data_IF_269462798087
#
_entry.id   IF_269462798087
#
_cell.length_a   1.000
_cell.length_b   1.000
_cell.length_c   1.000
_cell.angle_alpha   90.00
_cell.angle_beta   90.00
_cell.angle_gamma   90.00
#
_symmetry.space_group_name_H-M   'P 1'
#
loop_
_entity.id
_entity.type
_entity.pdbx_description
1 polymer ?
#
# COMPACT_ATOMS: atom_id res chain seq x y z
N UNK A 1 30.16 45.41 -4.54
CA UNK A 1 29.20 44.62 -5.72
C UNK A 1 29.07 43.91 -6.94
N UNK A 2 28.67 42.29 -6.29
CA UNK A 2 27.54 41.80 -6.79
C UNK A 2 27.44 41.36 -8.38
N UNK A 3 27.71 40.03 -8.73
CA UNK A 3 26.55 38.96 -8.09
C UNK A 3 27.47 37.79 -8.94
N UNK A 4 27.23 37.22 -7.46
CA UNK A 4 27.16 35.29 -8.31
C UNK A 4 25.77 34.74 -8.90
N UNK A 5 25.97 34.55 -9.90
CA UNK A 5 25.49 33.31 -10.43
C UNK A 5 25.51 31.69 -10.14
N UNK A 6 24.78 31.76 -9.02
CA UNK A 6 25.34 30.00 -8.97
C UNK A 6 23.87 29.43 -9.81
N UNK A 7 24.27 28.22 -11.37
CA UNK A 7 23.47 28.00 -12.25
C UNK A 7 23.31 26.77 -11.22
N UNK A 8 21.89 26.12 -10.99
CA UNK A 8 22.00 24.57 -9.70
C UNK A 8 21.29 23.98 -11.20
N UNK A 9 22.54 22.31 -10.91
CA UNK A 9 21.83 21.20 -12.04
C UNK A 9 20.34 21.24 -12.03
N UNK A 10 20.12 21.10 -13.35
CA UNK A 10 19.27 20.47 -13.91
C UNK A 10 18.33 18.92 -13.18
N UNK A 11 17.47 19.37 -12.44
CA UNK A 11 16.49 18.21 -12.15
C UNK A 11 17.33 16.64 -12.82
N UNK A 12 18.06 15.36 -12.28
CA UNK A 12 18.15 14.38 -12.70
C UNK A 12 16.92 13.43 -12.53
N UNK A 13 15.98 12.97 -13.41
CA UNK A 13 15.01 12.10 -13.64
C UNK A 13 15.99 10.36 -13.33
N UNK A 14 15.89 10.20 -12.53
CA UNK A 14 16.57 8.73 -12.19
C UNK A 14 14.89 7.90 -12.44
N UNK A 15 15.63 7.24 -13.48
CA UNK A 15 15.05 6.23 -14.28
C UNK A 15 15.45 4.69 -13.45
N UNK A 16 14.91 4.15 -12.33
CA UNK A 16 14.92 3.24 -11.88
C UNK A 16 14.36 2.16 -12.77
N UNK A 17 15.28 1.44 -13.46
CA UNK A 17 14.62 0.25 -13.83
C UNK A 17 14.36 -0.48 -13.17
N UNK A 18 13.64 -1.35 -12.70
CA UNK A 18 13.08 -2.53 -11.52
C UNK A 18 12.72 -3.41 -12.48
N UNK A 19 13.50 -5.16 -12.21
CA UNK A 19 13.45 -6.22 -12.91
C UNK A 19 11.67 -6.37 -12.68
N UNK A 20 10.63 -6.11 -13.42
CA UNK A 20 9.78 -6.64 -13.67
C UNK A 20 9.38 -7.64 -14.38
N UNK A 21 8.72 -8.47 -14.83
CA UNK A 21 8.20 -9.55 -16.57
C UNK A 21 7.31 -8.49 -16.53
N UNK A 22 6.74 -7.27 -16.22
CA UNK A 22 5.82 -6.31 -16.43
C UNK A 22 5.83 -4.89 -15.86
N UNK A 23 6.43 -3.84 -16.40
CA UNK A 23 6.81 -2.54 -15.64
C UNK A 23 5.39 -2.34 -14.64
N UNK A 24 5.59 -2.67 -13.61
CA UNK A 24 4.86 -1.70 -12.46
C UNK A 24 4.82 -0.15 -12.66
N UNK A 25 4.09 0.15 -12.94
CA UNK A 25 3.88 1.99 -13.43
C UNK A 25 3.45 2.38 -11.53
N UNK A 26 4.78 2.76 -10.90
CA UNK A 26 4.34 4.11 -9.28
C UNK A 26 4.22 4.91 -9.80
N UNK A 27 3.31 5.63 -9.15
CA UNK A 27 2.51 6.92 -9.16
C UNK A 27 2.67 7.71 -7.49
N UNK A 28 3.92 8.19 -7.31
CA UNK A 28 3.64 8.60 -5.49
C UNK A 28 3.20 10.20 -5.68
N UNK A 29 2.62 10.55 -4.63
CA UNK A 29 1.72 11.69 -4.07
C UNK A 29 2.49 11.84 -2.67
N UNK A 30 2.75 13.41 -2.81
CA UNK A 30 3.07 13.67 -1.20
C UNK A 30 2.04 13.27 -0.01
N UNK A 31 0.97 14.47 -1.01
CA UNK A 31 -0.64 14.15 0.15
C UNK A 31 -1.70 13.79 -0.70
N UNK A 32 -2.53 12.95 -0.44
CA UNK A 32 -3.94 12.37 -1.42
C UNK A 32 -4.91 12.59 -0.14
N UNK A 33 -6.33 12.55 -0.62
CA UNK A 33 -7.56 11.93 0.32
C UNK A 33 -7.41 10.90 0.75
N UNK A 34 -7.41 9.88 -0.30
CA UNK A 34 -7.18 8.55 -0.35
C UNK A 34 -6.39 8.12 -1.40
N UNK A 35 -5.28 6.93 -0.93
CA UNK A 35 -4.73 6.34 -2.60
C UNK A 35 -5.92 5.25 -3.46
N UNK A 36 -6.75 4.80 -2.61
CA UNK A 36 -7.99 4.02 -2.84
C UNK A 36 -8.84 4.86 -4.11
N UNK A 37 -9.24 5.52 -3.65
CA UNK A 37 -9.82 6.86 -4.29
C UNK A 37 -9.56 7.19 -5.46
N UNK A 38 -7.99 7.47 -5.59
CA UNK A 38 -7.32 7.51 -6.25
C UNK A 38 -7.22 6.99 -7.28
N UNK A 39 -6.68 5.41 -6.73
CA UNK A 39 -6.67 4.03 -7.82
C UNK A 39 -7.61 4.44 -8.34
N UNK A 40 -9.04 4.20 -8.11
CA UNK A 40 -10.12 3.93 -8.43
C UNK A 40 -10.66 4.57 -9.80
N UNK A 41 -10.45 6.49 -9.65
CA UNK A 41 -10.32 7.71 -10.65
C UNK A 41 -9.37 7.09 -11.64
N UNK A 42 -8.36 6.53 -11.53
CA UNK A 42 -7.35 6.36 -12.94
C UNK A 42 -8.02 5.10 -13.14
N UNK A 43 -8.22 4.11 -12.64
CA UNK A 43 -8.89 3.09 -13.37
C UNK A 43 -10.09 3.01 -14.34
N UNK A 44 -10.84 3.82 -13.62
CA UNK A 44 -11.97 4.24 -14.36
C UNK A 44 -11.39 5.36 -15.98
N UNK A 45 -10.11 5.81 -15.73
CA UNK A 45 -9.97 6.77 -16.95
C UNK A 45 -8.81 5.58 -17.71
N UNK A 46 -8.58 4.44 -17.65
CA UNK A 46 -7.92 3.44 -18.17
C UNK A 46 -6.42 3.37 -18.13
N UNK A 47 -6.16 3.39 -16.85
CA UNK A 47 -4.72 2.89 -16.17
C UNK A 47 -4.48 1.50 -15.94
N UNK A 48 -3.23 1.48 -16.66
CA UNK A 48 -3.63 -0.19 -16.63
C UNK A 48 -3.68 -1.08 -15.50
N UNK A 49 -3.74 -2.26 -15.75
CA UNK A 49 -3.59 -2.92 -14.30
C UNK A 49 -2.08 -3.21 -13.89
N UNK A 50 -1.43 -3.25 -12.68
CA UNK A 50 -0.60 -3.16 -11.78
C UNK A 50 0.00 -1.61 -11.93
N UNK A 51 -0.87 -0.48 -12.28
CA UNK A 51 -0.34 0.80 -12.04
C UNK A 51 -0.72 1.08 -9.81
N UNK A 52 0.45 1.62 -9.38
CA UNK A 52 0.16 1.56 -8.19
C UNK A 52 0.32 2.92 -7.61
N UNK A 53 -0.26 3.23 -6.94
CA UNK A 53 -0.56 4.45 -6.30
C UNK A 53 0.04 4.98 -4.52
N UNK A 54 0.99 5.98 -4.08
CA UNK A 54 1.38 5.78 -3.18
C UNK A 54 1.35 7.14 -2.74
N UNK A 55 0.79 7.30 -1.58
CA UNK A 55 0.81 8.74 -0.66
C UNK A 55 2.02 8.46 0.31
N UNK A 56 2.85 9.49 1.00
CA UNK A 56 3.05 9.71 2.18
C UNK A 56 2.63 10.02 2.98
N UNK A 57 1.14 10.48 2.84
CA UNK A 57 -0.02 11.11 3.92
C UNK A 57 -1.22 10.81 3.39
N UNK A 58 -2.27 10.74 3.80
CA UNK A 58 -3.50 10.57 3.71
C UNK A 58 -4.73 11.65 4.73
N UNK A 59 -5.23 12.41 4.02
CA UNK A 59 -6.04 13.47 4.96
C UNK A 59 -7.37 12.69 4.83
N UNK A 60 -8.26 11.79 4.24
CA UNK A 60 -8.96 10.94 4.42
C UNK A 60 -9.36 9.32 4.17
N UNK A 61 -8.35 8.96 4.66
CA UNK A 61 -7.82 7.09 4.81
C UNK A 61 -8.81 6.53 5.30
N UNK A 62 -9.45 5.61 4.70
CA UNK A 62 -10.34 5.13 4.84
C UNK A 62 -10.37 3.51 5.11
N UNK A 63 -11.02 2.54 5.93
CA UNK A 63 -10.88 0.91 5.81
C UNK A 63 -12.06 0.55 5.50
N UNK A 64 -12.51 -0.63 5.68
CA UNK A 64 -14.10 -1.29 5.49
C UNK A 64 -15.28 -0.46 6.29
N UNK A 65 -15.98 -0.64 6.02
CA UNK A 65 -17.26 0.47 6.20
C UNK A 65 -17.14 1.96 6.69
N UNK A 66 -16.13 1.92 6.00
CA UNK A 66 -15.78 3.51 5.69
C UNK A 66 -15.29 3.89 7.75
N UNK A 67 -14.53 3.34 8.32
CA UNK A 67 -13.75 3.66 9.55
C UNK A 67 -12.46 4.22 9.29
N UNK A 68 -12.40 5.34 10.04
CA UNK A 68 -11.42 6.23 9.59
C UNK A 68 -10.09 5.05 9.39
N UNK A 69 -8.79 5.54 8.94
CA UNK A 69 -7.59 5.27 8.78
C UNK A 69 -6.67 6.48 8.90
N UNK A 70 -5.63 6.21 9.86
CA UNK A 70 -4.71 7.16 11.03
C UNK A 70 -3.79 6.65 9.79
N UNK A 71 -3.55 8.11 8.70
CA UNK A 71 -2.37 7.97 7.78
C UNK A 71 -1.18 9.05 7.56
N UNK A 72 -0.84 9.29 8.82
CA UNK A 72 0.21 10.36 9.00
C UNK A 72 1.65 10.11 7.94
N UNK A 73 2.75 10.70 7.93
CA UNK A 73 4.14 10.64 7.10
C UNK A 73 4.53 9.39 7.86
N UNK A 74 5.30 8.65 7.32
CA UNK A 74 6.36 7.47 7.96
C UNK A 74 5.60 6.65 7.51
N UNK A 75 4.27 6.40 7.12
CA UNK A 75 3.64 4.67 6.87
C UNK A 75 3.70 4.79 5.47
N UNK A 76 3.07 3.50 5.21
CA UNK A 76 3.50 2.80 3.43
C UNK A 76 1.78 2.73 3.40
N UNK A 77 1.57 3.66 2.67
CA UNK A 77 -0.32 3.80 2.49
C UNK A 77 -0.31 3.78 0.58
N UNK A 78 -0.78 3.19 0.12
CA UNK A 78 -0.59 2.44 -1.59
C UNK A 78 -1.91 1.72 -1.74
N UNK A 79 -2.52 1.78 -2.75
CA UNK A 79 -3.39 1.14 -3.62
C UNK A 79 -2.91 0.38 -4.72
N UNK A 80 -3.37 -0.62 -4.90
CA UNK A 80 -3.02 -1.46 -6.63
C UNK A 80 -4.64 -1.17 -7.56
N UNK A 81 -3.97 -1.12 -8.62
CA UNK A 81 -5.45 -1.11 -9.76
C UNK A 81 -4.71 -3.28 -9.95
N UNK A 82 -5.98 -4.11 -9.97
CA UNK A 82 -5.83 -4.93 -10.35
C UNK A 82 -6.11 -5.44 -11.68
N UNK A 83 -5.84 -6.33 -12.43
CA UNK A 83 -6.57 -6.77 -13.88
C UNK A 83 -8.01 -7.41 -13.62
N UNK A 84 -8.49 -7.47 -14.43
CA UNK A 84 -10.04 -7.98 -13.71
C UNK A 84 -9.66 -9.48 -14.51
N UNK A 85 -10.19 -10.11 -12.80
CA UNK A 85 -9.49 -11.72 -12.41
C UNK A 85 -10.89 -12.61 -12.70
N UNK A 86 -10.86 -13.72 -12.49
CA UNK A 86 -11.96 -14.84 -12.50
C UNK A 86 -12.48 -14.68 -11.38
N UNK A 87 -11.61 -13.83 -10.10
CA UNK A 87 -11.63 -13.81 -8.92
C UNK A 87 -12.69 -12.94 -8.63
N UNK A 88 -13.77 -13.34 -8.42
CA UNK A 88 -15.14 -11.98 -8.45
C UNK A 88 -14.90 -11.76 -6.88
N UNK A 89 -14.83 -13.14 -5.64
CA UNK A 89 -14.67 -12.36 -4.41
C UNK A 89 -13.55 -11.65 -3.96
N UNK A 90 -14.16 -10.52 -3.46
CA UNK A 90 -13.16 -9.25 -3.22
C UNK A 90 -12.69 -9.84 -1.58
N UNK A 91 -13.59 -10.62 -0.59
CA UNK A 91 -12.80 -11.29 0.24
C UNK A 91 -11.48 -12.01 0.21
N UNK A 92 -11.73 -13.08 -0.20
CA UNK A 92 -10.56 -13.90 -1.17
C UNK A 92 -8.95 -12.86 -1.56
N UNK A 93 -9.26 -11.89 -2.46
CA UNK A 93 -8.22 -11.06 -2.58
C UNK A 93 -7.63 -10.28 -1.10
N UNK A 94 -8.55 -10.00 -0.65
CA UNK A 94 -8.41 -9.27 0.57
C UNK A 94 -7.15 -10.02 1.32
N UNK A 95 -7.79 -11.57 2.19
CA UNK A 95 -7.00 -12.31 2.61
C UNK A 95 -6.07 -12.99 1.81
N UNK A 96 -6.13 -13.16 0.97
CA UNK A 96 -4.24 -13.15 -0.10
C UNK A 96 -3.37 -12.05 0.15
N UNK A 97 -3.91 -10.79 0.06
CA UNK A 97 -3.30 -9.78 0.44
C UNK A 97 -2.98 -9.40 1.93
N UNK A 98 -3.85 -10.14 3.06
CA UNK A 98 -3.42 -9.67 4.56
C UNK A 98 -1.78 -10.79 4.37
N UNK A 99 -2.29 -12.02 3.88
CA UNK A 99 -1.55 -13.43 3.89
C UNK A 99 0.12 -12.60 3.14
N UNK A 100 -0.01 -12.06 2.00
CA UNK A 100 1.31 -11.24 1.11
C UNK A 100 2.08 -10.50 2.28
N UNK A 101 1.15 -9.51 2.92
CA UNK A 101 1.72 -8.49 3.77
C UNK A 101 2.20 -9.05 5.07
N UNK A 102 1.70 -10.23 5.69
CA UNK A 102 1.95 -10.93 6.93
C UNK A 102 3.88 -11.86 6.20
N UNK A 103 3.42 -12.37 5.56
CA UNK A 103 4.68 -13.09 4.86
C UNK A 103 6.26 -11.87 4.74
N UNK A 104 5.44 -10.73 4.21
CA UNK A 104 6.46 -9.93 3.90
C UNK A 104 7.13 -9.57 5.34
N UNK A 105 6.19 -9.17 6.24
CA UNK A 105 7.13 -8.52 7.77
C UNK A 105 7.42 -9.80 8.35
N UNK A 106 7.06 -10.91 8.34
CA UNK A 106 8.04 -12.84 9.20
C UNK A 106 9.28 -12.48 8.35
N UNK A 107 9.58 -12.10 7.01
CA UNK A 107 10.36 -12.60 6.48
C UNK A 107 11.44 -11.94 6.56
N UNK A 108 11.04 -10.27 6.59
CA UNK A 108 12.25 -9.42 6.50
C UNK A 108 12.43 -9.29 7.96
N UNK A 109 11.92 -9.81 9.12
CA UNK A 109 11.90 -8.87 10.18
C UNK A 109 11.74 -9.63 11.00
N UNK A 110 11.34 -11.04 11.35
CA UNK A 110 11.37 -12.11 12.22
C UNK A 110 10.45 -11.77 13.48
N UNK A 111 9.03 -11.13 12.88
CA UNK A 111 8.33 -10.76 13.71
C UNK A 111 7.02 -11.99 13.38
N UNK A 112 6.29 -12.02 14.11
CA UNK A 112 5.21 -13.48 14.60
C UNK A 112 3.64 -12.73 13.45
N UNK A 113 3.82 -11.79 12.72
CA UNK A 113 2.45 -11.44 12.73
C UNK A 113 1.18 -12.37 12.60
N UNK A 114 -0.20 -12.14 13.12
CA UNK A 114 -1.26 -13.01 12.89
C UNK A 114 -2.25 -11.80 11.92
N UNK A 115 -2.81 -13.02 11.30
CA UNK A 115 -4.22 -12.18 10.56
C UNK A 115 -5.52 -12.47 11.35
N UNK A 116 -5.94 -11.25 11.38
CA UNK A 116 -7.12 -11.39 12.04
C UNK A 116 -8.29 -11.04 11.16
N UNK A 117 -8.83 -11.73 10.85
CA UNK A 117 -10.02 -11.99 9.19
C UNK A 117 -10.75 -11.22 9.39
N UNK A 118 -10.94 -10.63 8.04
CA UNK A 118 -10.74 -10.87 6.71
C UNK A 118 -9.60 -10.16 6.19
N UNK A 119 -9.26 -8.72 7.30
CA UNK A 119 -8.22 -7.69 6.14
C UNK A 119 -7.25 -7.31 7.20
N UNK A 120 -6.91 -7.78 8.69
CA UNK A 120 -6.27 -7.19 9.43
C UNK A 120 -4.91 -7.56 10.01
N UNK A 121 -3.76 -6.98 9.58
CA UNK A 121 -2.60 -7.62 10.33
C UNK A 121 -2.12 -7.15 11.72
N UNK A 122 -1.64 -7.95 12.73
CA UNK A 122 -1.60 -7.69 13.91
C UNK A 122 -0.10 -8.14 14.32
N UNK A 123 0.37 -7.38 14.79
CA UNK A 123 1.63 -8.01 15.99
C UNK A 123 1.16 -7.57 17.31
N UNK A 124 1.75 -8.67 18.03
CA UNK A 124 1.44 -8.40 19.51
C UNK A 124 0.02 -7.87 19.58
N UNK A 125 -0.99 -8.48 18.73
CA UNK A 125 -2.59 -8.11 19.19
C UNK A 125 -3.03 -6.93 19.05
N UNK A 126 -2.20 -6.08 18.18
CA UNK A 126 -2.20 -4.91 17.56
C UNK A 126 -2.00 -4.39 16.41
N UNK A 127 -2.47 -3.72 15.79
CA UNK A 127 -2.90 -3.73 14.34
C UNK A 127 -1.81 -3.14 13.94
N UNK A 128 -1.07 -3.27 12.85
CA UNK A 128 -0.07 -2.82 11.99
C UNK A 128 -0.39 -2.38 10.91
N UNK A 129 -1.44 -3.43 10.38
CA UNK A 129 -1.48 -3.18 8.43
C UNK A 129 -3.73 -3.37 8.13
N UNK A 130 -3.88 -2.87 7.77
CA UNK A 130 -5.27 -2.70 7.32
C UNK A 130 -5.45 -2.59 5.99
N UNK A 131 -6.37 -3.91 5.34
CA UNK A 131 -6.24 -4.04 3.89
C UNK A 131 -7.42 -3.76 3.75
N UNK A 132 -7.73 -3.11 2.49
CA UNK A 132 -9.59 -2.77 1.91
C UNK A 132 -9.17 -2.84 0.75
N UNK A 133 -10.37 -3.83 0.11
CA UNK A 133 -10.16 -4.39 -1.44
C UNK A 133 -11.87 -3.62 -2.17
N UNK A 134 -11.90 -3.02 -2.83
CA UNK A 134 -13.05 -2.37 -3.77
C UNK A 134 -13.16 -2.60 -4.98
N UNK A 135 -14.20 -2.68 -5.17
CA UNK A 135 -14.73 -2.95 -6.81
C UNK A 135 -14.70 -1.50 -7.84
N UNK A 136 -14.07 -1.36 -9.00
CA UNK A 136 -14.25 -0.26 -9.84
C UNK A 136 -15.54 -0.12 -10.83
N UNK A 137 -16.30 0.15 -10.27
CA UNK A 137 -17.87 -0.06 -11.12
C UNK A 137 -17.71 1.41 -11.84
N UNK A 138 -17.95 0.86 -13.74
CA UNK A 138 -18.24 1.90 -14.45
C UNK A 138 -19.81 1.51 -15.27
N UNK A 139 -20.12 1.69 -16.54
CA UNK A 139 -20.97 1.37 -17.28
C UNK A 139 -21.22 -0.69 -17.05
N UNK A 140 -19.84 -1.23 -16.69
CA UNK A 140 -19.93 -2.72 -16.18
C UNK A 140 -19.00 -2.46 -14.84
N UNK A 141 -18.34 -3.81 -14.29
CA UNK A 141 -17.19 -4.16 -13.41
C UNK A 141 -15.98 -4.00 -14.13
N UNK A 142 -15.28 -3.00 -14.05
CA UNK A 142 -14.11 -2.84 -14.58
C UNK A 142 -12.98 -3.66 -14.39
N UNK A 143 -12.66 -3.26 -13.11
CA UNK A 143 -11.46 -4.16 -12.51
C UNK A 143 -11.88 -3.84 -10.64
N UNK A 144 -10.54 -4.81 -9.86
CA UNK A 144 -10.75 -4.28 -8.48
C UNK A 144 -9.53 -3.36 -7.95
N UNK A 145 -9.72 -2.62 -7.08
CA UNK A 145 -8.55 -1.85 -6.29
C UNK A 145 -8.48 -2.41 -5.05
N UNK A 146 -7.15 -3.09 -4.44
CA UNK A 146 -6.73 -3.35 -3.11
C UNK A 146 -6.04 -2.06 -2.60
N UNK A 147 -6.27 -1.57 -1.29
CA UNK A 147 -5.64 -0.62 -0.36
C UNK A 147 -4.80 -1.22 0.32
N UNK A 148 -4.05 -0.78 0.83
CA UNK A 148 -2.95 -1.59 2.33
C UNK A 148 -2.32 -0.30 2.77
N UNK A 149 -2.82 -0.43 3.97
CA UNK A 149 -1.98 1.03 4.90
C UNK A 149 -1.47 0.31 5.72
N UNK A 150 0.28 0.17 5.63
CA UNK A 150 0.57 -0.17 6.49
C UNK A 150 1.68 0.81 7.40
N UNK A 151 1.82 0.57 8.85
CA UNK A 151 2.07 1.22 9.64
C UNK A 151 3.57 1.00 9.75
N UNK A 152 4.53 1.58 8.91
CA UNK A 152 5.86 1.44 9.11
C UNK A 152 6.37 2.39 9.96
N UNK A 153 6.69 3.48 9.53
CA UNK A 153 7.92 4.25 10.80
C UNK A 153 7.27 5.31 11.13
N UNK A 154 5.66 4.65 11.95
CA UNK A 154 4.87 5.76 12.72
C UNK A 154 4.54 5.58 14.13
N UNK A 155 5.67 6.34 15.22
CA UNK A 155 6.16 6.51 16.26
C UNK A 155 4.79 6.88 17.24
N UNK A 156 3.96 7.47 17.21
CA UNK A 156 2.36 8.05 17.72
C UNK A 156 1.29 8.01 16.94
N UNK A 157 0.46 7.14 17.88
CA UNK A 157 -0.97 7.03 17.39
C UNK A 157 -1.57 8.10 18.14
N UNK A 158 -2.83 8.47 17.67
CA UNK A 158 -4.17 8.83 18.29
C UNK A 158 -3.88 7.99 19.85
N UNK A 159 -4.79 8.64 20.81
CA UNK A 159 -5.04 8.11 22.17
C UNK A 159 -6.32 7.46 21.93
N UNK A 160 -7.13 6.95 21.48
CA UNK A 160 -7.98 6.04 20.89
C UNK A 160 -7.54 5.05 19.99
N UNK A 161 -6.14 4.88 19.59
CA UNK A 161 -5.59 3.84 18.57
C UNK A 161 -4.52 3.76 19.59
N UNK A 162 -4.25 3.96 19.97
CA UNK A 162 -2.52 4.25 20.97
C UNK A 162 -2.22 2.19 21.66
N UNK A 163 -3.54 1.75 22.01
CA UNK A 163 -3.87 0.57 22.65
C UNK A 163 -3.96 -0.69 21.47
N UNK A 164 -4.58 -0.68 20.49
CA UNK A 164 -4.91 -1.02 19.56
C UNK A 164 -3.82 -1.17 18.50
N UNK A 165 -2.92 -0.53 18.03
CA UNK A 165 -2.36 -0.02 16.55
C UNK A 165 -0.82 0.12 17.39
N UNK A 166 -0.48 -0.79 16.12
CA UNK A 166 1.25 -0.42 16.17
C UNK A 166 2.18 -0.51 14.89
N UNK A 167 3.28 0.07 15.04
CA UNK A 167 4.12 0.37 13.59
C UNK A 167 5.25 -0.73 13.87
N UNK A 168 5.92 -1.21 12.73
CA UNK A 168 7.38 -1.87 12.31
C UNK A 168 8.08 -1.12 13.29
N UNK A 169 8.11 0.42 13.48
CA UNK A 169 9.32 0.69 13.90
C UNK A 169 9.11 0.92 15.72
N UNK A 170 7.70 0.71 16.26
CA UNK A 170 7.82 0.87 17.48
C UNK A 170 8.18 -0.99 17.77
N UNK A 171 7.87 -1.61 17.10
CA UNK A 171 8.28 -3.55 17.56
C UNK A 171 9.54 -3.65 16.89
N UNK A 172 10.11 -3.10 15.84
CA UNK A 172 11.29 -3.42 15.85
C UNK A 172 12.74 -2.29 16.72
N UNK A 173 11.78 -0.92 17.52
CA UNK A 173 13.32 0.30 17.70
C UNK A 173 13.90 0.77 16.41
N UNK A 174 13.20 0.59 15.41
CA UNK A 174 14.41 1.18 14.03
C UNK A 174 13.19 1.42 13.00
N UNK A 175 13.79 2.09 12.03
CA UNK A 175 12.96 2.22 10.67
C UNK A 175 13.35 1.60 9.80
N UNK A 176 12.26 1.27 8.68
CA UNK A 176 12.11 -0.27 7.66
C UNK A 176 12.25 1.00 6.35
N UNK A 177 12.39 0.71 5.54
CA UNK A 177 12.59 0.77 4.32
C UNK A 177 10.83 0.11 3.30
N UNK A 178 10.36 1.52 3.16
CA UNK A 178 8.97 1.35 2.44
C UNK A 178 9.07 1.19 1.13
N UNK A 179 10.12 1.20 0.51
CA UNK A 179 10.32 1.11 -0.69
C UNK A 179 10.52 -0.59 -1.28
N UNK A 180 11.55 -1.04 -0.14
CA UNK A 180 11.39 -2.28 -0.12
C UNK A 180 10.38 -3.40 -0.02
N UNK A 181 9.79 -2.62 1.13
CA UNK A 181 8.41 -3.50 1.12
C UNK A 181 7.41 -3.47 0.50
N UNK A 182 7.06 -2.31 -0.70
CA UNK A 182 6.41 -2.22 -1.35
C UNK A 182 6.62 -2.98 -2.62
N UNK A 183 7.93 -3.22 -2.81
CA UNK A 183 8.22 -3.61 -4.21
C UNK A 183 8.23 -5.31 -3.77
N UNK A 184 7.99 -5.82 -2.58
CA UNK A 184 7.94 -7.36 -2.08
C UNK A 184 6.42 -7.69 -2.30
N UNK A 185 6.02 -6.57 -1.70
CA UNK A 185 4.35 -6.96 -1.46
C UNK A 185 3.57 -7.16 -2.95
N UNK A 186 4.11 -6.12 -3.68
CA UNK A 186 3.67 -5.82 -4.77
C UNK A 186 4.29 -7.31 -5.76
N UNK A 187 5.28 -7.74 -5.91
CA UNK A 187 5.74 -8.99 -6.21
C UNK A 187 5.03 -10.17 -5.96
N UNK A 188 5.42 -10.37 -4.25
CA UNK A 188 4.47 -11.99 -3.78
C UNK A 188 2.99 -11.86 -4.47
N UNK A 189 2.42 -10.38 -4.55
CA UNK A 189 0.65 -10.05 -5.29
C UNK A 189 0.62 -10.76 -6.59
N UNK A 190 1.63 -9.94 -7.33
CA UNK A 190 1.46 -10.99 -8.75
C UNK A 190 1.82 -12.11 -8.56
N UNK A 191 2.62 -12.29 -7.94
CA UNK A 191 3.57 -14.24 -8.14
C UNK A 191 1.67 -14.90 -7.79
N UNK A 192 1.28 -14.60 -6.53
CA UNK A 192 0.25 -15.19 -5.89
C UNK A 192 -1.04 -15.03 -6.88
N UNK A 193 -1.58 -14.26 -7.06
CA UNK A 193 -2.89 -13.86 -7.93
C UNK A 193 -2.49 -14.54 -9.82
N UNK A 194 -1.18 -15.05 -9.96
CA UNK A 194 -1.02 -15.88 -10.99
C UNK A 194 -0.85 -17.18 -11.10
N UNK A 195 -0.45 -17.37 -9.93
CA UNK A 195 -1.01 -19.06 -9.67
C UNK A 195 -2.20 -19.41 -9.48
N UNK A 196 -3.14 -18.42 -8.96
CA UNK A 196 -4.62 -18.98 -8.81
C UNK A 196 -5.29 -18.70 -9.97
N UNK A 197 -4.84 -17.63 -10.93
CA UNK A 197 -5.65 -17.54 -12.01
C UNK A 197 -5.36 -18.28 -13.21
N UNK A 198 -4.31 -19.30 -13.36
CA UNK A 198 -4.29 -20.87 -14.11
C UNK A 198 -5.16 -21.74 -13.80
#
# INVERSE_FOLDING_TARGET
>A
MQNLKTELPKEAKVKMRTKFSSPCKIRNFKILPSTNQKAKELALRGALPWTVIVAEKQTGGYGRKRTAWFSPRGGLYFSIILPRSKIEDLQTLTIISAFIVAKTIKENFSLEPLIKLPNDVLINSRKVCGILTENVIGKEVKSSVIGIGLNTNIEKFPKDLEDSATSLKIELGREVDNKKILEQIVKGLKEQLKTISE
#
